data_IF_619051249041
#
_entry.id   IF_619051249041
#
_cell.length_a   1.000
_cell.length_b   1.000
_cell.length_c   1.000
_cell.angle_alpha   90.00
_cell.angle_beta   90.00
_cell.angle_gamma   90.00
#
_symmetry.space_group_name_H-M   'P 1'
#
loop_
_entity.id
_entity.type
_entity.pdbx_description
1 polymer ?
#
# COMPACT_ATOMS: atom_id res chain seq x y z
N UNK A 1 17.21 6.05 -2.66
CA UNK A 1 17.25 6.50 -0.85
C UNK A 1 15.95 6.16 -0.61
N UNK A 2 15.90 6.25 0.88
CA UNK A 2 15.03 5.58 1.71
C UNK A 2 13.43 6.37 1.41
N UNK A 3 13.63 7.88 1.18
CA UNK A 3 12.66 8.77 0.94
C UNK A 3 11.99 8.10 -0.90
N UNK A 4 12.50 7.65 -1.39
CA UNK A 4 11.86 6.98 -2.73
C UNK A 4 11.11 6.02 -2.87
N UNK A 5 11.99 5.11 -1.74
CA UNK A 5 11.11 3.74 -1.50
C UNK A 5 9.83 4.14 -0.52
N UNK A 6 9.83 5.12 0.37
CA UNK A 6 8.71 5.58 0.88
C UNK A 6 7.45 6.16 -0.20
N UNK A 7 8.08 7.04 -1.10
CA UNK A 7 6.87 7.43 -2.31
C UNK A 7 7.11 6.52 -3.03
N UNK A 8 7.57 5.25 -3.44
CA UNK A 8 7.18 4.39 -4.01
C UNK A 8 5.78 3.62 -3.62
N UNK A 9 5.83 3.28 -2.50
CA UNK A 9 5.16 1.99 -1.62
C UNK A 9 3.92 3.54 -1.65
N UNK A 10 3.92 4.49 -1.58
CA UNK A 10 2.95 5.13 -1.18
C UNK A 10 1.76 5.47 -2.63
N UNK A 11 2.35 5.81 -3.42
CA UNK A 11 1.95 5.71 -4.73
C UNK A 11 1.31 4.42 -5.15
N UNK A 12 1.92 3.36 -5.17
CA UNK A 12 1.66 1.91 -5.11
C UNK A 12 0.09 1.54 -4.34
N UNK A 13 0.32 1.94 -3.18
CA UNK A 13 -0.54 1.61 -2.34
C UNK A 13 -2.33 2.56 -2.87
N UNK A 14 -1.73 4.10 -3.48
CA UNK A 14 -2.31 4.60 -3.56
C UNK A 14 -3.66 4.00 -5.17
N UNK A 15 -2.44 3.64 -6.14
CA UNK A 15 -2.83 2.73 -7.30
C UNK A 15 -3.67 1.72 -6.90
N UNK A 16 -3.27 0.90 -6.08
CA UNK A 16 -4.19 -0.36 -5.23
C UNK A 16 -5.32 -0.31 -4.73
N UNK A 17 -5.49 0.68 -4.12
CA UNK A 17 -6.49 1.50 -3.49
C UNK A 17 -7.63 1.70 -4.14
N UNK A 18 -7.57 2.70 -5.62
CA UNK A 18 -8.13 2.56 -6.72
C UNK A 18 -8.70 1.24 -7.42
N UNK A 19 -7.66 0.12 -7.39
CA UNK A 19 -7.93 -0.66 -8.26
C UNK A 19 -8.99 -1.72 -6.97
N UNK A 20 -9.44 -1.97 -5.72
CA UNK A 20 -9.61 -2.27 -5.07
C UNK A 20 -10.91 -1.29 -4.95
N UNK A 21 -10.92 -0.56 -5.07
CA UNK A 21 -12.59 0.82 -4.95
C UNK A 21 -13.42 0.17 -6.27
N UNK A 22 -12.55 0.54 -7.17
CA UNK A 22 -13.41 0.08 -8.72
C UNK A 22 -13.99 -2.12 -8.41
N UNK A 23 -13.03 -2.79 -7.99
CA UNK A 23 -13.44 -4.02 -7.86
C UNK A 23 -14.42 -4.68 -6.80
N UNK A 24 -14.44 -3.65 -5.97
CA UNK A 24 -15.49 -3.72 -4.92
C UNK A 24 -16.76 -2.88 -5.40
N UNK A 25 -17.19 -2.11 -6.12
CA UNK A 25 -18.17 -1.67 -6.68
C UNK A 25 -18.41 -2.42 -7.66
N UNK A 26 -17.39 -3.57 -8.22
CA UNK A 26 -18.39 -4.49 -9.27
C UNK A 26 -18.96 -5.60 -8.61
N UNK A 27 -18.46 -5.87 -7.35
CA UNK A 27 -18.45 -7.39 -6.60
C UNK A 27 -19.89 -6.93 -5.91
N UNK A 28 -20.12 -5.75 -5.47
CA UNK A 28 -21.34 -5.28 -4.80
C UNK A 28 -22.84 -5.32 -5.58
N UNK A 29 -22.06 -4.81 -6.76
CA UNK A 29 -23.25 -5.25 -8.70
C UNK A 29 -23.20 -6.75 -8.82
N UNK A 30 -22.75 -7.70 -8.21
CA UNK A 30 -22.65 -9.06 -8.69
C UNK A 30 -22.22 -9.17 -10.46
N UNK A 31 -21.24 -7.91 -10.41
CA UNK A 31 -20.66 -8.22 -12.10
C UNK A 31 -19.31 -8.46 -12.22
N UNK A 32 -18.91 -9.18 -11.11
CA UNK A 32 -17.66 -9.44 -10.96
C UNK A 32 -17.27 -11.02 -11.90
N UNK A 33 -16.32 -11.31 -11.99
CA UNK A 33 -15.89 -12.86 -12.86
C UNK A 33 -15.23 -13.71 -11.32
N UNK A 34 -14.53 -14.65 -11.13
CA UNK A 34 -13.80 -15.23 -10.28
C UNK A 34 -12.30 -14.48 -10.17
N UNK A 35 -12.04 -14.23 -11.86
CA UNK A 35 -10.00 -14.20 -11.84
C UNK A 35 -10.36 -12.17 -10.96
N UNK A 36 -11.14 -11.46 -11.26
CA UNK A 36 -11.81 -10.02 -11.13
C UNK A 36 -11.26 -10.75 -9.34
N UNK A 37 -12.49 -11.34 -8.76
CA UNK A 37 -12.44 -11.52 -7.22
C UNK A 37 -10.93 -11.67 -6.34
N UNK A 38 -10.40 -13.03 -7.49
CA UNK A 38 -9.00 -13.36 -7.09
C UNK A 38 -8.13 -12.02 -6.86
N UNK A 39 -7.96 -10.76 -7.96
CA UNK A 39 -7.52 -9.80 -8.06
C UNK A 39 -7.52 -8.82 -7.66
N UNK A 40 -8.87 -8.62 -6.15
CA UNK A 40 -9.63 -7.61 -5.51
C UNK A 40 -8.78 -8.80 -4.43
N UNK A 41 -9.09 -10.05 -3.97
CA UNK A 41 -8.28 -10.49 -2.73
C UNK A 41 -6.54 -10.36 -3.04
N UNK A 42 -5.95 -10.56 -4.06
CA UNK A 42 -4.83 -10.05 -4.00
C UNK A 42 -4.51 -8.96 -4.16
N UNK A 43 -4.96 -7.76 -4.48
CA UNK A 43 -4.73 -6.49 -4.37
C UNK A 43 -4.80 -5.84 -2.66
N UNK A 44 -6.08 -6.29 -2.05
CA UNK A 44 -5.94 -6.40 -0.76
C UNK A 44 -4.68 -6.49 0.46
N UNK A 45 -4.38 -7.85 0.22
CA UNK A 45 -3.37 -8.81 0.94
C UNK A 45 -2.01 -7.42 0.04
N UNK A 46 -1.98 -7.18 -0.77
CA UNK A 46 -0.46 -6.50 -1.23
C UNK A 46 -0.41 -5.14 -0.57
N UNK A 47 -1.87 -4.32 -0.64
CA UNK A 47 -2.19 -2.92 -0.10
C UNK A 47 -1.55 -3.22 1.62
N UNK A 48 -2.21 -4.32 1.95
CA UNK A 48 -1.54 -4.37 3.84
C UNK A 48 -0.02 -4.56 4.03
N UNK A 49 0.30 -5.48 3.03
CA UNK A 49 1.65 -5.83 2.86
C UNK A 49 2.93 -4.10 3.00
N UNK A 50 2.93 -3.87 2.02
CA UNK A 50 2.81 -2.21 1.15
C UNK A 50 2.63 -1.43 2.38
N UNK A 51 1.73 -1.17 3.16
CA UNK A 51 1.22 -0.74 4.32
C UNK A 51 2.04 -0.81 5.61
N UNK A 52 2.59 -1.92 5.99
CA UNK A 52 3.27 -2.50 7.01
C UNK A 52 5.00 -1.78 6.69
N UNK A 53 5.34 -2.44 5.28
CA UNK A 53 6.69 -1.83 4.50
C UNK A 53 6.87 -0.31 4.82
N UNK A 54 5.62 0.50 4.21
CA UNK A 54 5.87 1.91 4.77
C UNK A 54 5.88 2.34 6.63
N UNK A 55 5.54 1.69 7.03
CA UNK A 55 5.31 1.52 8.59
C UNK A 55 6.96 1.60 9.35
N UNK A 56 7.40 0.39 8.83
CA UNK A 56 8.60 -0.01 8.76
C UNK A 56 9.82 1.13 8.46
N UNK A 57 9.72 1.68 7.54
CA UNK A 57 10.28 2.70 6.66
C UNK A 57 10.10 3.77 7.16
N UNK A 58 9.41 4.53 7.38
CA UNK A 58 8.90 5.67 7.89
C UNK A 58 9.77 5.96 9.64
N UNK A 59 9.44 4.70 10.08
CA UNK A 59 9.72 4.37 11.47
C UNK A 59 11.79 4.50 11.64
N UNK A 60 12.09 4.09 11.12
CA UNK A 60 13.74 4.02 10.60
C UNK A 60 14.03 5.57 9.77
N UNK A 61 13.11 5.97 9.40
CA UNK A 61 13.52 7.68 8.65
C UNK A 61 13.52 8.17 9.88
N UNK A 62 12.47 8.17 11.08
CA UNK A 62 12.41 9.12 12.32
C UNK A 62 13.43 8.46 13.24
N UNK A 63 14.19 7.42 13.13
CA UNK A 63 15.13 6.94 14.56
C UNK A 63 16.15 7.99 13.71
N UNK A 64 16.33 7.89 12.19
CA UNK A 64 17.60 7.90 11.92
C UNK A 64 17.74 9.84 11.83
N UNK A 65 16.58 10.37 11.58
CA UNK A 65 16.58 11.96 12.11
C UNK A 65 16.35 12.43 13.24
N UNK A 66 16.31 11.34 14.36
CA UNK A 66 16.48 11.57 15.94
C UNK A 66 17.77 11.10 16.05
N UNK A 67 18.65 10.26 15.40
CA UNK A 67 20.00 10.25 16.19
C UNK A 67 20.72 11.46 15.66
N UNK A 68 20.45 12.01 14.77
CA UNK A 68 21.01 12.96 14.04
C UNK A 68 21.23 14.37 14.63
N UNK A 69 19.92 14.07 15.53
CA UNK A 69 19.73 15.85 15.99
C UNK A 69 20.22 16.03 17.55
N UNK A 70 21.07 14.55 18.52
CA UNK A 70 21.47 14.17 19.43
C UNK A 70 22.87 14.53 19.52
N UNK A 71 23.87 15.55 19.29
CA UNK A 71 25.03 15.39 19.78
C UNK A 71 25.76 15.09 20.63
#
# INVERSE_FOLDING_TARGET
>A
MAIDSILAHQQEITRLNHSIEQLKARLENNLINDDEYKQLVMDCGRCVVLGFELNVLQREQNRRRTASTNP
#
